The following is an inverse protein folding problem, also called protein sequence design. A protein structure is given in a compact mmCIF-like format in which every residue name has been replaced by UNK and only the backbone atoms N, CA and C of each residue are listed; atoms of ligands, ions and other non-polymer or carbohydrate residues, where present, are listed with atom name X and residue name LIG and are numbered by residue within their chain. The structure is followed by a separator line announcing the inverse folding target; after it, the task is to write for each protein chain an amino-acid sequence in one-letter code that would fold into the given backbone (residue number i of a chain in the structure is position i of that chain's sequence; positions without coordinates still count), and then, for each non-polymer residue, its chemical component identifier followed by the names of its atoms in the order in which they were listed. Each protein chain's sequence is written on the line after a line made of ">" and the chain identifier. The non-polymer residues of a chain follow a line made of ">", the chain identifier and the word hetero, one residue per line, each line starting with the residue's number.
data_IF_757579264438
#
_entry.id   IF_757579264438
#
_cell.length_a   1.000
_cell.length_b   1.000
_cell.length_c   1.000
_cell.angle_alpha   90.00
_cell.angle_beta   90.00
_cell.angle_gamma   90.00
#
_symmetry.space_group_name_H-M   'P 1'
#
loop_
_entity.id
_entity.type
_entity.pdbx_description
1 polymer ?
#
# COMPACT_ATOMS: atom_id res chain seq x y z
N UNK A 1 4.51 -10.51 -12.99
CA UNK A 1 5.46 -10.68 -12.21
C UNK A 1 5.70 -10.19 -10.97
N UNK A 2 5.88 -10.84 -9.84
CA UNK A 2 6.12 -10.41 -8.45
C UNK A 2 7.62 -10.12 -8.21
N UNK A 3 8.14 -10.29 -9.22
CA UNK A 3 10.06 -10.77 -8.81
C UNK A 3 10.12 -9.26 -8.65
N UNK A 4 10.14 -8.22 -8.63
CA UNK A 4 10.68 -6.82 -8.83
C UNK A 4 10.46 -5.91 -7.58
N UNK A 5 9.09 -6.32 -6.76
CA UNK A 5 8.93 -5.05 -5.34
C UNK A 5 9.78 -6.65 -4.31
N UNK A 6 9.65 -7.88 -4.35
CA UNK A 6 11.04 -8.57 -3.45
C UNK A 6 11.82 -8.37 -3.89
N UNK A 7 12.49 -8.19 -4.77
CA UNK A 7 13.72 -7.68 -4.97
C UNK A 7 14.13 -6.47 -4.53
N UNK A 8 13.42 -5.54 -4.61
CA UNK A 8 13.94 -3.64 -3.89
C UNK A 8 13.61 -4.14 -2.42
N UNK A 9 12.61 -4.93 -1.77
CA UNK A 9 12.87 -4.93 -0.46
C UNK A 9 13.59 -5.76 -0.14
N UNK A 10 14.11 -6.68 -0.66
CA UNK A 10 15.06 -7.60 -0.05
C UNK A 10 16.72 -7.12 -0.65
N UNK A 11 16.50 -6.00 -1.45
CA UNK A 11 18.48 -5.86 -1.83
C UNK A 11 18.26 -4.33 -0.25
N UNK A 12 17.30 -3.61 0.28
CA UNK A 12 17.35 -2.68 1.13
C UNK A 12 17.38 -3.21 2.42
N UNK A 13 16.92 -4.45 2.34
CA UNK A 13 17.02 -5.20 3.83
C UNK A 13 18.32 -6.01 4.28
N UNK A 14 18.53 -6.40 3.31
CA UNK A 14 20.14 -7.12 3.57
C UNK A 14 21.16 -6.28 2.86
N UNK A 15 21.18 -5.04 2.64
CA UNK A 15 22.93 -4.19 2.23
C UNK A 15 23.38 -3.46 3.56
N UNK A 16 21.92 -3.63 4.76
CA UNK A 16 23.08 -3.43 5.91
C UNK A 16 22.36 -3.62 7.26
N UNK A 17 23.16 -4.66 7.86
CA UNK A 17 23.22 -5.09 8.69
C UNK A 17 22.45 -4.73 10.05
N UNK A 18 22.28 -3.37 10.11
CA UNK A 18 21.63 -2.82 11.63
C UNK A 18 20.46 -1.67 10.91
N UNK A 19 19.76 -1.97 10.15
CA UNK A 19 18.85 -1.40 9.84
C UNK A 19 17.62 -1.69 10.79
N UNK A 20 16.87 -1.09 11.98
CA UNK A 20 15.96 -1.38 12.99
C UNK A 20 14.67 -0.32 12.44
N UNK A 21 14.81 0.63 11.42
CA UNK A 21 13.28 1.46 10.84
C UNK A 21 14.05 1.55 9.69
N UNK A 22 12.64 2.07 8.85
CA UNK A 22 12.42 1.88 7.14
C UNK A 22 12.20 3.74 7.21
N UNK A 23 12.57 4.81 6.08
CA UNK A 23 12.30 6.14 5.90
C UNK A 23 10.95 5.44 5.25
N UNK A 24 9.28 5.96 5.78
CA UNK A 24 8.61 5.76 5.06
C UNK A 24 8.04 6.40 4.00
N UNK A 25 8.07 7.83 4.09
CA UNK A 25 7.63 8.71 3.02
C UNK A 25 8.29 8.48 1.32
N UNK A 26 10.13 8.13 2.08
CA UNK A 26 11.05 7.63 0.74
C UNK A 26 10.42 6.00 0.32
N UNK A 27 10.00 5.62 1.33
CA UNK A 27 9.84 4.10 0.71
C UNK A 27 8.70 3.96 0.02
N UNK A 28 7.60 4.46 0.56
CA UNK A 28 5.76 4.66 0.18
C UNK A 28 6.45 5.27 -1.33
N UNK A 29 7.02 6.79 -1.15
CA UNK A 29 7.15 7.02 -2.77
C UNK A 29 7.90 6.21 -4.14
N UNK A 30 9.31 5.77 -3.89
CA UNK A 30 9.70 4.75 -4.75
C UNK A 30 9.02 3.51 -5.42
N UNK A 31 8.00 2.97 -4.35
CA UNK A 31 7.45 2.16 -4.60
C UNK A 31 5.73 2.48 -5.55
N UNK A 32 5.45 3.45 -5.15
CA UNK A 32 4.48 4.15 -6.36
C UNK A 32 4.43 4.83 -7.26
N UNK A 33 5.70 5.10 -7.70
CA UNK A 33 6.49 5.71 -8.61
C UNK A 33 7.52 4.64 -9.32
N UNK A 34 7.76 3.62 -8.55
CA UNK A 34 8.16 2.43 -9.32
C UNK A 34 6.96 1.16 -10.52
N UNK A 35 5.83 1.41 -9.61
CA UNK A 35 4.92 0.54 -9.91
C UNK A 35 4.22 1.53 -10.95
N UNK A 36 3.78 2.61 -11.01
CA UNK A 36 3.22 3.95 -11.52
C UNK A 36 4.07 3.73 -13.26
N UNK A 37 5.47 3.69 -12.91
CA UNK A 37 6.23 3.78 -14.51
C UNK A 37 6.43 2.66 -14.80
N UNK A 38 6.28 1.42 -14.12
CA UNK A 38 6.09 0.29 -14.68
C UNK A 38 5.06 -0.63 -15.51
N UNK A 39 3.71 -0.22 -14.93
CA UNK A 39 2.61 0.17 -15.67
C UNK A 39 2.02 1.37 -16.89
N UNK A 40 3.33 1.82 -17.12
CA UNK A 40 2.91 3.17 -18.17
C UNK A 40 2.25 4.01 -18.35
N UNK A 41 1.94 4.69 -16.69
CA UNK A 41 1.34 5.79 -16.07
C UNK A 41 2.07 6.94 -16.00
N UNK A 42 2.04 8.05 -17.24
CA UNK A 42 2.74 9.21 -17.12
C UNK A 42 2.95 10.14 -16.30
N UNK A 43 3.30 11.18 -16.05
CA UNK A 43 3.04 11.92 -14.27
C UNK A 43 2.14 13.21 -15.11
N UNK A 44 1.96 13.51 -16.48
CA UNK A 44 1.35 14.07 -16.40
C UNK A 44 -0.39 14.01 -17.06
N UNK A 45 -0.58 12.86 -16.84
CA UNK A 45 -1.92 12.45 -17.47
C UNK A 45 -2.57 11.17 -16.27
N UNK A 46 -1.70 11.10 -15.26
CA UNK A 46 -2.04 10.25 -13.93
C UNK A 46 -1.36 11.15 -12.47
N UNK A 47 -2.90 11.47 -12.20
CA UNK A 47 -2.80 12.50 -10.42
C UNK A 47 -2.13 10.95 -9.54
N UNK A 48 -1.31 11.31 -9.07
CA UNK A 48 -0.37 10.40 -7.88
C UNK A 48 -0.44 11.64 -6.62
N UNK A 49 -1.47 11.12 -5.57
CA UNK A 49 -1.33 12.24 -4.35
C UNK A 49 -0.55 11.22 -3.27
N UNK A 50 -0.07 11.77 -2.64
CA UNK A 50 0.78 11.44 -1.33
C UNK A 50 0.90 12.27 0.28
N UNK A 51 0.37 11.76 1.09
CA UNK A 51 0.41 12.55 2.29
C UNK A 51 1.13 11.37 3.56
N UNK A 52 2.08 11.18 3.26
CA UNK A 52 2.71 10.27 4.24
C UNK A 52 3.64 11.40 5.60
N UNK A 53 2.92 11.08 6.70
CA UNK A 53 3.29 12.23 7.83
C UNK A 53 3.56 11.03 9.21
N UNK A 54 4.13 9.80 8.82
CA UNK A 54 4.91 9.51 9.83
C UNK A 54 6.47 9.08 9.19
N UNK A 55 7.30 9.81 9.80
CA UNK A 55 8.80 9.67 9.07
C UNK A 55 9.09 8.43 9.14
N UNK A 56 9.55 7.64 9.97
CA UNK A 56 10.05 6.08 10.36
C UNK A 56 8.92 5.22 10.80
N UNK A 57 9.13 4.04 10.47
CA UNK A 57 8.40 3.14 11.28
C UNK A 57 9.49 1.53 11.17
N UNK A 58 9.43 0.79 12.76
CA UNK A 58 10.13 -0.92 12.15
C UNK A 58 9.87 -1.11 11.41
N UNK A 59 11.01 -2.30 11.06
CA UNK A 59 11.07 -3.02 10.13
C UNK A 59 9.62 -4.24 10.15
N UNK A 60 9.13 -4.71 11.52
CA UNK A 60 8.54 -5.59 11.61
C UNK A 60 7.32 -4.95 11.30
N UNK A 61 7.20 -4.10 11.31
CA UNK A 61 5.79 -3.07 10.75
C UNK A 61 6.08 -2.89 9.34
N UNK A 62 6.78 -2.37 8.53
CA UNK A 62 7.45 -2.03 6.85
C UNK A 62 7.11 -2.76 6.50
N UNK A 63 7.69 -3.98 6.63
CA UNK A 63 7.66 -5.16 5.57
C UNK A 63 6.76 -5.63 5.34
N UNK A 64 5.60 -6.08 6.15
CA UNK A 64 4.16 -6.06 6.22
C UNK A 64 3.73 -5.20 5.40
N UNK A 65 3.47 -4.09 6.07
CA UNK A 65 2.83 -3.01 5.31
C UNK A 65 3.26 -2.39 3.70
N UNK A 66 4.46 -2.78 3.67
CA UNK A 66 4.91 -2.48 2.28
C UNK A 66 4.34 -3.73 1.21
N UNK A 67 4.41 -5.02 1.75
CA UNK A 67 3.74 -5.99 0.74
C UNK A 67 2.20 -5.59 0.52
N UNK A 68 1.28 -5.31 1.53
CA UNK A 68 0.11 -5.13 1.62
C UNK A 68 -0.05 -3.69 0.24
N UNK A 69 1.05 -2.48 0.41
CA UNK A 69 0.95 -1.61 -0.23
C UNK A 69 1.00 -2.01 -2.06
N UNK A 70 2.37 -2.76 -1.61
CA UNK A 70 2.16 -3.42 -3.11
C UNK A 70 1.71 -3.96 -4.00
N UNK A 71 0.32 -4.91 -3.55
CA UNK A 71 -0.04 -5.82 -3.77
C UNK A 71 -2.25 -4.47 -3.68
N UNK A 72 -2.00 -3.98 -3.05
CA UNK A 72 -3.26 -2.66 -3.32
C UNK A 72 -2.86 -1.55 -4.57
N UNK A 73 -1.75 -1.04 -4.97
CA UNK A 73 -1.10 -0.41 -5.96
C UNK A 73 -1.06 -1.40 -7.43
N UNK A 74 -0.02 -2.46 -7.12
CA UNK A 74 -0.42 -3.41 -8.46
C UNK A 74 -1.60 -3.76 -8.86
N UNK A 75 -2.99 -3.31 -8.18
CA UNK A 75 -4.22 -3.99 -8.52
C UNK A 75 -5.20 -2.57 -9.02
N UNK A 76 -4.54 -1.49 -8.35
CA UNK A 76 -5.03 -0.23 -9.26
C UNK A 76 -4.61 -0.52 -10.01
N UNK A 77 -3.35 -0.05 -10.31
CA UNK A 77 -2.38 -0.09 -11.84
C UNK A 77 -2.45 -0.85 -12.99
N UNK A 78 -3.43 -2.06 -12.61
CA UNK A 78 -3.60 -3.36 -13.46
C UNK A 78 -5.16 -3.18 -13.83
N UNK A 79 -5.94 -2.52 -13.07
CA UNK A 79 -7.68 -3.15 -13.13
C UNK A 79 -8.32 -1.57 -13.12
N UNK A 80 -7.70 -0.49 -12.46
CA UNK A 80 -8.76 0.66 -11.86
C UNK A 80 -8.73 1.20 -13.41
N UNK A 81 -7.65 2.14 -14.26
CA UNK A 81 -7.39 2.89 -14.72
C UNK A 81 -7.68 2.85 -16.48
N UNK A 82 -8.15 1.66 -16.89
CA UNK A 82 -8.23 1.37 -18.16
C UNK A 82 -9.24 2.60 -19.27
N UNK A 83 -10.47 2.57 -18.47
CA UNK A 83 -10.90 4.07 -18.93
C UNK A 83 -11.50 4.93 -17.99
N UNK A 84 -10.62 5.33 -17.25
CA UNK A 84 -10.60 6.66 -16.20
C UNK A 84 -10.00 7.81 -17.09
N UNK A 85 -10.96 8.69 -17.44
CA UNK A 85 -10.30 10.09 -18.17
C UNK A 85 -9.11 10.64 -17.53
N UNK A 86 -8.92 10.88 -15.82
CA UNK A 86 -8.38 11.38 -15.01
C UNK A 86 -8.02 10.21 -14.11
N UNK A 87 -7.42 9.91 -14.17
CA UNK A 87 -6.63 8.19 -13.38
C UNK A 87 -6.09 9.15 -12.19
N UNK A 88 -6.48 8.47 -10.65
CA UNK A 88 -5.87 9.05 -9.42
C UNK A 88 -5.78 8.43 -8.32
N UNK A 89 -4.72 7.99 -7.88
CA UNK A 89 -4.20 7.66 -6.90
C UNK A 89 -3.61 8.47 -5.66
N UNK A 90 -4.54 8.16 -4.33
CA UNK A 90 -3.91 9.16 -3.16
C UNK A 90 -3.43 7.77 -2.30
N UNK A 91 -2.50 8.46 -1.70
CA UNK A 91 -1.64 7.12 -0.88
C UNK A 91 -1.80 8.25 0.88
N UNK A 92 -2.21 7.75 1.21
CA UNK A 92 -2.35 8.67 3.16
C UNK A 92 -1.78 7.61 3.87
N UNK A 93 -0.95 7.99 4.42
CA UNK A 93 -0.43 7.25 6.02
C UNK A 93 0.33 8.03 7.13
N UNK A 94 -0.96 8.01 8.46
CA UNK A 94 -0.66 9.24 9.14
C UNK A 94 -1.09 8.42 10.41
N UNK A 95 -0.43 9.19 11.80
CA UNK A 95 -0.56 8.66 12.79
C UNK A 95 -2.19 9.02 13.35
N UNK A 96 -3.06 8.49 13.72
CA UNK A 96 -4.41 8.88 14.60
C UNK A 96 -4.80 9.88 15.34
N UNK A 97 -3.14 9.75 16.50
CA UNK A 97 -3.24 10.19 17.52
C UNK A 97 -3.95 9.30 18.55
N UNK A 98 -4.51 8.15 18.64
CA UNK A 98 -5.04 7.05 19.54
C UNK A 98 -4.02 6.31 19.72
N UNK A 99 -2.47 6.20 19.20
CA UNK A 99 -1.85 4.88 19.22
C UNK A 99 -1.71 4.04 17.94
N UNK A 100 -2.26 4.50 17.07
CA UNK A 100 -2.53 3.30 15.75
C UNK A 100 -1.78 4.71 14.64
N UNK A 101 -1.40 4.07 13.39
CA UNK A 101 -1.29 4.61 12.08
C UNK A 101 -2.07 3.70 11.08
N UNK A 102 -2.62 4.80 10.51
CA UNK A 102 -3.89 4.91 9.22
C UNK A 102 -3.37 5.02 8.08
N UNK A 103 -3.51 3.81 7.01
CA UNK A 103 -3.17 3.87 5.89
C UNK A 103 -4.27 3.74 5.36
N UNK A 104 -4.39 4.82 4.33
CA UNK A 104 -5.56 5.10 3.05
C UNK A 104 -5.05 5.24 1.97
N UNK A 105 -5.84 3.98 1.33
CA UNK A 105 -5.33 4.01 -0.84
C UNK A 105 -6.59 4.16 -1.25
N UNK A 106 -6.53 4.99 -1.92
CA UNK A 106 -8.23 5.10 -2.64
C UNK A 106 -7.76 5.15 -4.43
N UNK A 107 -7.85 4.64 -5.04
CA UNK A 107 -8.31 4.69 -6.69
C UNK A 107 -9.96 5.39 -7.03
N UNK A 108 -9.46 5.90 -8.21
CA UNK A 108 -10.83 6.11 -8.80
C UNK A 108 -11.21 5.66 -9.79
N UNK A 109 -11.14 4.52 -9.56
CA UNK A 109 -11.15 3.38 -10.98
C UNK A 109 -12.56 3.33 -10.92
N UNK A 110 -13.45 1.97 -11.76
CA UNK A 110 -14.96 1.03 -11.30
C UNK A 110 -15.49 0.88 -9.93
N UNK A 111 -14.12 0.81 -8.94
CA UNK A 111 -14.10 -0.23 -7.88
C UNK A 111 -13.84 -1.65 -8.19
N UNK A 112 -14.57 -2.45 -7.16
CA UNK A 112 -14.42 -3.96 -7.25
C UNK A 112 -15.59 -4.35 -7.58
N UNK A 113 -15.91 -4.84 -8.93
CA UNK A 113 -17.19 -5.22 -9.71
C UNK A 113 -17.71 -6.25 -8.81
N UNK A 114 -19.28 -6.94 -9.20
CA UNK A 114 -19.82 -7.80 -8.43
C UNK A 114 -19.00 -9.09 -8.41
N UNK A 115 -18.99 -9.16 -9.25
CA UNK A 115 -17.95 -10.40 -10.08
C UNK A 115 -16.48 -10.59 -9.04
N UNK A 116 -15.83 -9.60 -8.64
CA UNK A 116 -14.73 -9.23 -8.31
C UNK A 116 -14.87 -8.91 -7.15
N UNK A 117 -15.86 -9.43 -6.07
CA UNK A 117 -15.78 -9.53 -4.86
C UNK A 117 -14.64 -10.39 -4.37
N UNK A 118 -13.04 -9.69 -3.49
CA UNK A 118 -12.03 -9.62 -3.79
C UNK A 118 -12.03 -11.15 -2.93
N UNK A 119 -13.25 -11.55 -2.24
CA UNK A 119 -12.85 -13.02 -1.67
C UNK A 119 -12.58 -13.98 -2.14
N UNK A 120 -11.23 -14.63 -1.72
CA UNK A 120 -10.63 -15.63 -2.76
C UNK A 120 -9.40 -15.62 -3.87
N UNK A 121 -8.98 -13.93 -4.42
CA UNK A 121 -8.02 -14.25 -4.57
C UNK A 121 -6.44 -14.09 -3.91
N UNK A 122 -5.50 -14.34 -4.41
CA UNK A 122 -4.52 -15.00 -3.73
C UNK A 122 -3.86 -13.16 -2.97
N UNK A 123 -3.97 -12.48 -4.01
CA UNK A 123 -3.70 -11.20 -3.87
C UNK A 123 -4.07 -10.86 -2.20
N UNK A 124 -5.77 -10.46 -2.67
CA UNK A 124 -6.67 -9.90 -1.30
C UNK A 124 -6.31 -10.70 -0.03
N UNK A 125 -6.11 -12.51 0.18
CA UNK A 125 -5.37 -13.43 1.15
C UNK A 125 -4.36 -12.89 1.45
N UNK A 126 -3.86 -12.25 0.38
CA UNK A 126 -2.23 -11.74 1.50
C UNK A 126 -2.19 -10.46 2.21
N UNK A 127 -3.39 -9.12 1.44
CA UNK A 127 -3.82 -8.21 2.51
C UNK A 127 -4.38 -8.63 3.82
N UNK A 128 -5.52 -9.59 3.82
CA UNK A 128 -6.15 -10.29 4.61
C UNK A 128 -5.07 -10.68 6.12
N UNK A 129 -4.12 -11.78 5.65
CA UNK A 129 -2.86 -12.28 6.70
C UNK A 129 -1.87 -11.57 7.09
N UNK A 130 -1.76 -10.54 6.22
CA UNK A 130 -0.78 -9.85 6.71
C UNK A 130 -1.17 -8.15 7.60
N UNK A 131 -2.59 -7.79 7.57
CA UNK A 131 -3.26 -7.27 7.94
C UNK A 131 -3.70 -8.06 9.37
N UNK A 132 -3.95 -9.34 9.79
CA UNK A 132 -4.23 -10.16 10.66
C UNK A 132 -2.25 -10.11 11.41
N UNK A 133 -1.40 -10.36 10.90
CA UNK A 133 0.07 -10.65 11.30
C UNK A 133 0.44 -8.88 12.67
N UNK A 134 -0.49 -7.89 11.29
CA UNK A 134 0.07 -6.92 11.93
C UNK A 134 -0.89 -6.21 12.86
N UNK A 135 -2.17 -6.75 13.38
CA UNK A 135 -2.81 -6.81 14.20
C UNK A 135 -4.48 -5.47 14.02
N UNK A 136 -4.07 -5.07 12.56
CA UNK A 136 -4.59 -4.11 12.10
C UNK A 136 -6.33 -4.62 11.57
N UNK A 137 -6.75 -3.57 11.57
CA UNK A 137 -8.47 -3.28 11.30
C UNK A 137 -8.33 -3.02 9.66
N UNK A 138 -8.82 -4.03 8.93
CA UNK A 138 -9.25 -3.64 7.47
C UNK A 138 -10.20 -3.08 7.05
N UNK A 139 -10.76 -2.25 6.68
CA UNK A 139 -11.95 -1.94 5.86
C UNK A 139 -11.27 -2.00 4.26
N UNK A 140 -12.22 -2.60 3.24
CA UNK A 140 -12.94 -1.76 1.51
C UNK A 140 -13.44 -1.50 1.62
N UNK A 141 -13.82 0.08 0.75
CA UNK A 141 -14.83 0.64 -0.13
C UNK A 141 -14.71 0.48 -1.84
N UNK A 142 -15.93 0.00 -2.28
CA UNK A 142 -15.70 -0.54 -3.66
C UNK A 142 -16.75 0.43 -3.94
N UNK A 143 -17.73 1.88 -3.33
CA UNK A 143 -18.76 1.99 -4.29
C UNK A 143 -18.59 3.52 -5.57
N UNK A 144 -16.75 4.28 -5.44
CA UNK A 144 -16.39 5.09 -5.71
C UNK A 144 -15.42 5.18 -6.30
N UNK A 145 -14.74 3.96 -6.64
CA UNK A 145 -13.54 3.38 -6.73
C UNK A 145 -13.18 2.05 -5.38
N UNK A 146 -11.83 2.19 -5.45
CA UNK A 146 -11.14 1.12 -4.30
C UNK A 146 -10.93 2.06 -3.38
N UNK A 147 -11.42 1.50 -2.22
CA UNK A 147 -10.41 2.38 -0.85
C UNK A 147 -10.11 1.51 0.28
N UNK A 148 -8.84 0.84 0.12
CA UNK A 148 -8.45 0.34 1.09
C UNK A 148 -8.15 1.13 2.28
N UNK A 149 -8.72 0.94 4.13
CA UNK A 149 -8.60 1.62 4.96
C UNK A 149 -7.73 0.83 5.92
N UNK A 150 -6.44 0.80 6.44
CA UNK A 150 -6.33 0.45 7.40
C UNK A 150 -5.55 0.93 8.84
N UNK A 151 -5.92 0.18 9.89
CA UNK A 151 -5.87 0.91 11.48
C UNK A 151 -4.73 -0.21 11.72
N UNK A 152 -3.98 0.50 12.15
CA UNK A 152 -2.75 -0.62 12.40
C UNK A 152 -2.06 -0.35 13.96
N UNK A 153 -1.80 -0.98 15.15
CA UNK A 153 -1.91 -0.27 16.26
C UNK A 153 -0.13 -0.31 16.30
N UNK A 154 0.10 1.22 16.58
CA UNK A 154 1.79 0.93 16.98
C UNK A 154 1.81 1.04 18.16
N UNK A 155 2.31 -0.48 18.23
CA UNK A 155 2.49 -0.75 19.92
C UNK A 155 3.73 -0.39 20.33
N UNK A 156 3.78 0.29 21.42
CA UNK A 156 4.95 0.56 22.17
C UNK A 156 5.43 -0.89 23.08
N UNK A 157 6.03 -1.70 22.33
CA UNK A 157 6.14 -2.96 22.83
C UNK A 157 5.90 -3.95 22.15
N UNK A 158 5.70 -4.96 22.11
CA UNK A 158 4.95 -6.38 21.77
C UNK A 158 6.01 -6.86 23.29
N UNK A 159 5.54 -7.96 24.02
CA UNK A 159 6.22 -8.55 24.87
C UNK A 159 7.18 -9.17 25.02
#
# INVERSE_FOLDING_TARGET
>A
QRVDAMSLIHQRLYQTDHITAIDLPRYVAELAEGLQAAYGFDTEHFKLEMDVRQPTLDVEIAIPLGLILNEILTNAFKYAYHDVARPALSIALRPDGAGHLLLDVADNGPGLGPAARPTGSFGQQMIEVLSEQLGATLHVDSQRGTRYQLRIPLAAGRP
#
